data_IF_878728905136
#
_entry.id   IF_878728905136
#
_cell.length_a   1.000
_cell.length_b   1.000
_cell.length_c   1.000
_cell.angle_alpha   90.00
_cell.angle_beta   90.00
_cell.angle_gamma   90.00
#
_symmetry.space_group_name_H-M   'P 1'
#
loop_
_entity.id
_entity.type
_entity.pdbx_description
1 polymer ?
#
# COMPACT_ATOMS: atom_id res chain seq x y z
N UNK A 1 0.18 11.71 35.28
CA UNK A 1 0.53 13.36 34.18
C UNK A 1 1.63 13.06 33.06
N UNK A 2 1.26 11.32 32.45
CA UNK A 2 1.78 11.12 30.97
C UNK A 2 0.79 11.38 29.79
N UNK A 3 -0.82 11.31 30.23
CA UNK A 3 -1.48 11.34 29.08
C UNK A 3 -1.68 12.90 28.33
N UNK A 4 -1.59 13.68 28.85
CA UNK A 4 -1.17 14.82 28.65
C UNK A 4 -0.58 15.63 27.61
N UNK A 5 0.66 15.04 27.59
CA UNK A 5 1.78 15.15 26.65
C UNK A 5 1.74 14.88 25.28
N UNK A 6 1.33 13.56 24.98
CA UNK A 6 1.27 12.86 23.87
C UNK A 6 0.31 13.99 22.77
N UNK A 7 -1.12 14.39 23.41
CA UNK A 7 -2.49 15.46 22.63
C UNK A 7 -1.18 16.35 21.99
N UNK A 8 -0.46 17.05 22.29
CA UNK A 8 0.12 18.06 22.01
C UNK A 8 1.23 17.45 21.04
N UNK A 9 2.03 16.70 20.94
CA UNK A 9 2.48 15.94 20.18
C UNK A 9 1.81 15.89 18.11
N UNK A 10 0.58 15.25 18.41
CA UNK A 10 -0.44 14.81 17.49
C UNK A 10 -1.23 16.37 17.28
N UNK A 11 -1.26 17.73 18.13
CA UNK A 11 -1.24 18.59 17.86
C UNK A 11 -0.08 19.57 16.76
N UNK A 12 0.99 18.94 16.92
CA UNK A 12 2.46 19.56 16.31
C UNK A 12 2.19 19.15 14.86
N UNK A 13 1.72 17.83 14.63
CA UNK A 13 1.77 17.38 13.07
C UNK A 13 0.75 18.25 12.36
N UNK A 14 -0.43 18.13 12.98
CA UNK A 14 -1.62 19.19 12.55
C UNK A 14 -1.67 21.23 12.71
N UNK A 15 -0.63 21.89 13.79
CA UNK A 15 -0.36 23.13 13.55
C UNK A 15 0.84 23.37 12.20
N UNK A 16 1.00 22.87 11.54
CA UNK A 16 0.90 23.74 9.89
C UNK A 16 -0.24 24.65 9.70
N UNK A 17 -1.32 24.29 10.64
CA UNK A 17 -2.64 25.20 10.40
C UNK A 17 -1.68 26.80 11.04
N UNK A 18 -1.64 27.19 10.33
CA UNK A 18 -1.39 29.11 10.04
C UNK A 18 -2.23 29.83 11.04
N UNK A 19 -2.15 30.79 11.87
CA UNK A 19 -2.87 31.92 12.06
C UNK A 19 -3.58 32.73 11.18
N UNK A 20 -4.66 33.07 11.63
CA UNK A 20 -5.69 33.92 10.98
C UNK A 20 -5.38 34.47 9.38
N UNK A 21 -7.06 33.68 8.76
CA UNK A 21 -7.31 34.54 7.78
C UNK A 21 -8.80 34.34 7.65
N UNK A 22 -9.82 35.24 8.84
CA UNK A 22 -10.93 34.88 8.40
C UNK A 22 -11.36 36.03 7.06
N UNK A 23 -11.53 35.64 5.94
CA UNK A 23 -11.87 35.94 4.62
C UNK A 23 -12.53 35.05 4.13
N UNK A 24 -13.25 34.30 4.34
CA UNK A 24 -14.77 33.82 3.22
C UNK A 24 -14.42 35.23 2.74
N UNK A 25 -13.80 35.05 1.03
CA UNK A 25 -13.70 36.44 0.26
C UNK A 25 -13.20 36.18 -0.93
N UNK A 26 -13.77 35.57 -1.72
CA UNK A 26 -13.34 35.67 -3.38
C UNK A 26 -12.16 35.35 -4.30
N UNK A 27 -11.38 34.04 -4.15
CA UNK A 27 -10.36 33.42 -4.55
C UNK A 27 -11.02 33.36 -6.04
N UNK A 28 -9.72 33.85 -7.11
CA UNK A 28 -10.62 33.80 -8.75
C UNK A 28 -10.47 32.24 -9.08
N UNK A 29 -11.53 31.66 -8.60
CA UNK A 29 -11.78 29.57 -8.53
C UNK A 29 -10.63 29.33 -10.13
N UNK A 30 -9.94 29.57 -11.01
CA UNK A 30 -9.14 29.36 -12.27
C UNK A 30 -7.33 29.88 -11.69
N UNK A 31 -6.76 29.98 -10.62
CA UNK A 31 -5.57 29.61 -9.96
C UNK A 31 -4.88 28.78 -9.71
N UNK A 32 -3.74 28.16 -9.75
CA UNK A 32 -3.15 26.95 -9.28
C UNK A 32 -3.20 26.85 -8.15
N UNK A 33 -3.21 27.67 -6.81
CA UNK A 33 -3.10 27.82 -5.65
C UNK A 33 -4.71 27.95 -4.74
N UNK A 34 -5.88 28.31 -5.66
CA UNK A 34 -6.98 28.08 -5.01
C UNK A 34 -7.53 26.44 -5.65
N UNK A 35 -6.91 26.07 -7.01
CA UNK A 35 -6.88 24.57 -7.00
C UNK A 35 -5.87 23.54 -6.53
N UNK A 36 -5.21 23.69 -5.87
CA UNK A 36 -4.30 23.10 -4.56
C UNK A 36 -4.80 22.98 -3.45
N UNK A 37 -5.80 24.32 -2.76
CA UNK A 37 -6.57 24.59 -1.59
C UNK A 37 -7.69 23.36 -1.81
N UNK A 38 -8.43 23.70 -2.88
CA UNK A 38 -10.19 23.35 -3.07
C UNK A 38 -9.58 21.36 -3.06
N UNK A 39 -8.18 20.80 -3.96
CA UNK A 39 -7.62 19.19 -3.32
C UNK A 39 -7.11 19.20 -2.51
N UNK A 40 -6.81 20.02 -1.67
CA UNK A 40 -6.41 19.97 0.10
C UNK A 40 -7.69 19.57 0.90
N UNK A 41 -8.42 20.33 0.60
CA UNK A 41 -9.96 20.31 1.43
C UNK A 41 -10.65 18.78 0.76
N UNK A 42 -10.14 18.63 -0.04
CA UNK A 42 -10.99 17.32 -0.62
C UNK A 42 -10.34 16.39 0.09
N UNK A 43 -8.98 15.76 -0.45
CA UNK A 43 -8.16 15.16 0.91
C UNK A 43 -8.58 14.78 1.74
N UNK A 44 -9.08 16.23 2.38
CA UNK A 44 -9.36 16.34 4.31
C UNK A 44 -10.77 15.05 4.28
N UNK A 45 -11.55 15.64 3.11
CA UNK A 45 -12.89 15.21 2.94
C UNK A 45 -13.09 13.73 2.93
N UNK A 46 -11.61 12.93 2.42
CA UNK A 46 -12.00 11.71 1.87
C UNK A 46 -12.49 11.90 0.22
N UNK A 47 -12.66 12.53 -0.47
CA UNK A 47 -13.02 12.45 -1.86
C UNK A 47 -11.33 13.07 -2.67
N UNK A 48 -11.09 12.28 -2.59
CA UNK A 48 -10.01 11.56 -3.43
C UNK A 48 -10.11 11.70 -5.47
N UNK A 49 -11.09 11.60 -5.60
CA UNK A 49 -11.61 11.58 -7.05
C UNK A 49 -11.85 12.98 -7.73
N UNK A 50 -11.99 14.27 -6.99
CA UNK A 50 -12.33 15.39 -6.73
C UNK A 50 -10.51 15.70 -6.80
N UNK A 51 -9.76 15.17 -5.80
CA UNK A 51 -8.09 15.32 -5.89
C UNK A 51 -7.84 15.30 -7.10
N UNK A 52 -7.42 13.97 -7.07
CA UNK A 52 -7.57 13.50 -8.78
C UNK A 52 -7.92 14.50 -10.17
N UNK A 53 -9.05 14.36 -10.05
CA UNK A 53 -9.54 15.42 -11.13
C UNK A 53 -9.07 16.78 -10.85
N UNK A 54 -8.98 17.13 -9.89
CA UNK A 54 -8.71 18.85 -9.78
C UNK A 54 -7.17 18.99 -10.10
N UNK A 55 -6.35 18.14 -9.54
CA UNK A 55 -4.42 18.44 -9.86
C UNK A 55 -4.10 17.43 -11.15
N UNK A 56 -4.53 16.29 -12.06
CA UNK A 56 -4.06 15.58 -12.94
C UNK A 56 -3.74 16.70 -14.13
N UNK A 57 -4.16 17.73 -14.32
CA UNK A 57 -4.02 18.45 -15.68
C UNK A 57 -2.71 19.45 -15.06
N UNK A 58 -2.81 19.90 -13.88
CA UNK A 58 -1.67 20.28 -13.19
C UNK A 58 0.19 19.64 -13.01
N UNK A 59 -0.32 18.40 -12.81
CA UNK A 59 0.75 18.01 -13.04
C UNK A 59 1.78 17.25 -13.90
N UNK A 60 3.30 17.70 -14.08
CA UNK A 60 4.09 17.68 -15.26
C UNK A 60 5.54 17.13 -14.64
N UNK A 61 6.28 16.11 -15.17
CA UNK A 61 7.97 15.37 -14.89
C UNK A 61 8.56 16.66 -15.66
N UNK A 62 8.11 17.39 -15.82
CA UNK A 62 8.84 18.52 -16.65
C UNK A 62 9.09 19.78 -15.77
N UNK A 63 8.53 20.03 -15.12
CA UNK A 63 8.11 21.57 -14.57
C UNK A 63 7.05 21.51 -13.06
N UNK A 64 7.49 19.93 -12.17
CA UNK A 64 6.86 19.26 -11.27
C UNK A 64 6.94 20.26 -9.97
N UNK A 65 5.79 20.70 -9.60
CA UNK A 65 5.42 21.35 -8.56
C UNK A 65 5.54 20.47 -7.78
N UNK A 66 6.13 20.38 -6.23
CA UNK A 66 5.97 18.86 -5.44
C UNK A 66 4.57 19.21 -4.51
N UNK A 67 3.79 20.53 -4.69
CA UNK A 67 3.02 20.50 -3.42
C UNK A 67 1.96 19.90 -4.29
N UNK A 68 1.45 20.20 -5.56
CA UNK A 68 0.45 19.23 -6.58
C UNK A 68 0.82 17.72 -6.22
N UNK A 69 2.13 17.10 -6.78
CA UNK A 69 2.59 15.95 -6.96
C UNK A 69 2.30 15.47 -5.53
N UNK A 70 2.53 15.81 -4.69
CA UNK A 70 2.05 15.35 -3.19
C UNK A 70 0.74 14.70 -2.77
N UNK A 71 0.20 16.23 -3.08
CA UNK A 71 -1.37 15.67 -3.00
C UNK A 71 -1.82 15.09 -4.04
N UNK A 72 -1.67 14.74 -5.21
CA UNK A 72 -2.36 13.80 -6.29
C UNK A 72 -1.74 12.46 -5.87
N UNK A 73 -0.37 12.57 -5.08
CA UNK A 73 0.17 10.65 -4.97
C UNK A 73 -0.80 10.24 -4.07
N UNK A 74 -1.35 11.21 -2.67
CA UNK A 74 -2.11 10.86 -1.82
C UNK A 74 -3.56 10.69 -1.68
N UNK A 75 -3.95 11.55 -3.21
CA UNK A 75 -5.68 10.74 -3.79
C UNK A 75 -5.63 9.48 -4.15
N UNK A 76 -4.41 9.49 -5.16
CA UNK A 76 -4.01 7.97 -5.17
C UNK A 76 -4.24 7.01 -4.59
N UNK A 77 -3.35 7.32 -3.55
CA UNK A 77 -3.12 6.31 -1.95
C UNK A 77 -4.43 6.13 -1.62
N UNK A 78 -5.37 7.37 -1.21
CA UNK A 78 -6.74 7.04 -0.86
C UNK A 78 -7.48 6.54 -1.44
N UNK A 79 -7.31 6.69 -2.85
CA UNK A 79 -8.36 5.72 -3.92
C UNK A 79 -8.14 4.37 -3.62
N UNK A 80 -6.81 3.71 -3.95
CA UNK A 80 -6.52 3.03 -3.53
C UNK A 80 -6.91 1.97 -1.96
N UNK A 81 -7.74 2.96 -1.19
CA UNK A 81 -7.80 2.44 0.38
C UNK A 81 -6.98 2.70 1.08
N UNK A 82 -5.87 3.13 1.01
CA UNK A 82 -4.37 3.53 2.07
C UNK A 82 -5.26 4.41 3.06
N UNK A 83 -5.39 4.10 4.11
CA UNK A 83 -5.26 5.04 5.41
C UNK A 83 -4.80 4.75 6.51
N UNK A 84 -3.35 5.90 6.36
CA UNK A 84 -2.51 5.89 7.20
C UNK A 84 -2.58 5.98 9.39
N UNK A 85 -4.25 6.55 9.55
CA UNK A 85 -4.69 6.16 10.87
C UNK A 85 -4.67 4.91 11.08
N UNK A 86 -5.24 4.14 10.31
CA UNK A 86 -5.22 2.77 10.78
C UNK A 86 -4.24 2.60 11.01
N UNK A 87 -3.13 2.38 9.63
CA UNK A 87 -1.96 1.28 10.12
C UNK A 87 -1.56 1.99 11.60
N UNK A 88 -1.27 3.31 11.95
CA UNK A 88 -0.84 3.99 13.08
C UNK A 88 -1.19 3.05 14.61
N UNK A 89 -2.86 2.71 14.34
CA UNK A 89 -3.62 2.15 15.28
C UNK A 89 -2.93 0.72 15.54
N UNK A 90 -2.87 0.18 14.13
CA UNK A 90 -2.50 -1.40 13.98
C UNK A 90 -1.00 -1.55 14.26
N UNK A 91 -0.03 -0.50 14.25
CA UNK A 91 1.50 -0.84 14.78
C UNK A 91 1.49 -0.45 16.57
N UNK A 92 0.49 -0.64 17.29
CA UNK A 92 0.26 -0.36 18.45
C UNK A 92 0.54 -2.20 18.74
N UNK A 93 0.00 -3.16 18.43
CA UNK A 93 -0.55 -4.40 18.12
C UNK A 93 0.81 -5.30 18.14
N UNK A 94 1.54 -5.59 18.94
CA UNK A 94 2.90 -6.15 19.15
C UNK A 94 2.77 -7.82 18.63
N UNK A 95 1.51 -8.24 18.51
CA UNK A 95 1.43 -9.74 18.29
C UNK A 95 0.68 -10.05 16.64
N UNK A 96 0.00 -8.80 16.10
CA UNK A 96 0.11 -8.71 14.90
C UNK A 96 1.26 -9.24 13.77
N UNK A 97 0.73 -10.04 13.07
CA UNK A 97 1.60 -10.38 11.89
C UNK A 97 1.91 -9.20 11.00
N UNK A 98 2.94 -9.40 10.42
CA UNK A 98 3.51 -8.01 9.61
C UNK A 98 3.23 -7.99 8.33
N UNK A 99 2.89 -9.15 7.74
CA UNK A 99 2.37 -9.26 6.79
C UNK A 99 0.87 -8.41 6.42
N UNK A 100 0.01 -8.91 7.65
CA UNK A 100 -1.15 -8.64 7.88
C UNK A 100 -1.52 -6.77 8.10
N UNK A 101 -0.47 -6.22 8.65
CA UNK A 101 -0.37 -5.00 8.17
C UNK A 101 -0.88 -3.77 7.26
N UNK A 102 -0.84 -4.82 6.05
CA UNK A 102 -1.51 -4.09 4.37
C UNK A 102 -3.21 -4.21 5.15
N UNK A 103 -3.58 -5.15 4.99
CA UNK A 103 -5.17 -5.35 5.32
C UNK A 103 -5.52 -4.01 6.77
N UNK A 104 -4.49 -3.94 7.59
CA UNK A 104 -4.89 -2.85 8.34
C UNK A 104 -4.73 -1.73 8.04
N UNK A 105 -4.11 -1.58 6.96
CA UNK A 105 -3.80 0.00 6.30
C UNK A 105 -5.02 0.30 5.07
N UNK A 106 -5.36 -0.41 5.07
CA UNK A 106 -6.95 -0.51 3.93
C UNK A 106 -8.42 -0.25 4.73
N UNK A 107 -8.73 0.70 4.13
CA UNK A 107 -10.01 1.25 4.77
C UNK A 107 -11.10 1.10 3.24
N UNK A 108 -11.62 0.17 3.57
CA UNK A 108 -12.02 -1.07 1.99
C UNK A 108 -13.48 -1.20 2.77
N UNK A 109 -14.72 -1.22 2.03
CA UNK A 109 -15.89 -1.88 2.51
C UNK A 109 -15.85 -2.97 1.50
N UNK A 110 -17.04 -3.54 1.95
CA UNK A 110 -17.70 -5.24 1.78
C UNK A 110 -18.57 -4.68 0.47
N UNK A 111 -18.26 -5.62 -0.42
CA UNK A 111 -19.06 -5.62 -1.89
C UNK A 111 -20.24 -5.97 -1.54
N UNK A 112 -21.27 -5.95 -1.71
CA UNK A 112 -22.76 -6.13 -1.15
C UNK A 112 -22.96 -7.56 -2.40
N UNK A 113 -24.12 -8.17 -1.89
CA UNK A 113 -24.38 -9.42 -2.67
C UNK A 113 -24.68 -9.12 -4.21
N UNK A 114 -25.92 -7.60 -4.33
CA UNK A 114 -26.12 -6.88 -5.01
C UNK A 114 -25.43 -6.26 -6.10
N UNK A 115 -24.41 -5.45 -5.76
CA UNK A 115 -23.70 -4.72 -6.23
C UNK A 115 -21.96 -5.52 -6.85
N UNK A 116 -21.94 -5.19 -8.45
CA UNK A 116 -21.04 -5.39 -8.74
C UNK A 116 -19.95 -4.05 -7.67
N UNK A 117 -18.52 -4.99 -7.86
CA UNK A 117 -17.40 -4.38 -7.05
C UNK A 117 -17.32 -2.82 -7.58
N UNK A 118 -16.75 -2.58 -6.92
CA UNK A 118 -16.34 -0.71 -7.42
C UNK A 118 -15.55 0.02 -6.78
N UNK A 119 -14.02 -0.01 -7.19
CA UNK A 119 -13.08 0.10 -6.89
C UNK A 119 -13.33 1.76 -6.44
N UNK A 120 -14.14 2.73 -7.23
CA UNK A 120 -13.95 4.02 -6.50
C UNK A 120 -14.76 4.29 -5.87
N UNK A 121 -15.39 3.72 -5.73
CA UNK A 121 -16.27 3.76 -3.57
C UNK A 121 -15.42 2.44 -2.92
N UNK A 122 -14.49 1.94 -3.27
CA UNK A 122 -13.90 1.06 -2.34
C UNK A 122 -14.75 -0.44 -2.04
N UNK A 123 -15.77 -0.45 -2.58
CA UNK A 123 -16.86 -1.35 -2.12
C UNK A 123 -16.00 -2.66 -3.04
N UNK A 124 -15.32 -3.66 -2.22
CA UNK A 124 -14.58 -4.39 -3.05
C UNK A 124 -13.92 -5.77 -2.23
N UNK A 125 -14.09 -5.80 -0.70
CA UNK A 125 -13.82 -6.53 0.32
C UNK A 125 -15.03 -7.82 0.49
N UNK A 126 -14.63 -9.05 -0.11
CA UNK A 126 -15.29 -10.50 -0.30
C UNK A 126 -14.58 -10.83 1.46
N UNK A 127 -15.78 -11.13 2.13
CA UNK A 127 -15.54 -12.54 3.13
C UNK A 127 -16.51 -13.92 3.06
N UNK A 128 -15.77 -14.27 3.37
CA UNK A 128 -16.37 -16.03 2.88
C UNK A 128 -16.52 -16.50 4.74
N UNK A 129 -17.69 -17.10 4.51
CA UNK A 129 -18.53 -17.47 5.93
C UNK A 129 -17.74 -18.51 6.63
N UNK A 130 -17.00 -19.83 5.23
CA UNK A 130 -16.31 -20.42 5.92
C UNK A 130 -14.67 -20.20 6.58
N UNK A 131 -14.49 -18.78 6.49
CA UNK A 131 -13.24 -18.35 6.72
C UNK A 131 -13.18 -17.08 7.48
N UNK A 132 -13.81 -16.72 8.64
CA UNK A 132 -13.95 -15.79 9.33
C UNK A 132 -12.96 -14.65 9.79
N UNK A 133 -11.49 -14.97 9.13
CA UNK A 133 -10.54 -14.27 9.42
C UNK A 133 -9.76 -13.68 7.93
N UNK A 134 -10.21 -15.00 7.13
CA UNK A 134 -9.44 -14.57 5.68
C UNK A 134 -10.04 -13.21 4.74
N UNK A 135 -9.59 -12.38 4.48
CA UNK A 135 -9.86 -10.88 3.45
C UNK A 135 -9.61 -11.26 2.55
N UNK A 136 -10.53 -11.23 1.34
CA UNK A 136 -10.10 -11.03 -0.31
C UNK A 136 -10.52 -9.52 -0.62
N UNK A 137 -10.09 -9.29 -1.97
CA UNK A 137 -10.56 -8.19 -2.57
C UNK A 137 -10.99 -9.24 -3.91
N UNK A 138 -12.10 -8.57 -4.66
CA UNK A 138 -12.91 -8.97 -5.57
C UNK A 138 -11.64 -8.36 -6.78
N UNK A 139 -11.54 -10.18 -7.59
CA UNK A 139 -10.60 -9.69 -8.25
C UNK A 139 -10.67 -9.08 -9.88
N UNK A 140 -12.19 -8.20 -10.04
CA UNK A 140 -12.19 -7.68 -11.05
C UNK A 140 -12.35 -6.17 -10.49
N UNK A 141 -11.90 -6.08 -9.54
CA UNK A 141 -11.56 -4.06 -9.01
C UNK A 141 -10.46 -4.21 -8.69
N UNK A 142 -9.13 -5.40 -8.24
CA UNK A 142 -8.19 -5.41 -7.74
C UNK A 142 -7.24 -4.81 -8.53
N UNK A 143 -7.34 -5.08 -9.87
CA UNK A 143 -6.52 -4.18 -11.01
C UNK A 143 -6.50 -2.09 -10.95
N UNK A 144 -7.42 -2.37 -10.47
CA UNK A 144 -8.23 -0.35 -10.87
C UNK A 144 -7.21 0.05 -9.28
N UNK A 145 -7.19 -0.64 -8.23
CA UNK A 145 -6.45 -0.52 -6.78
C UNK A 145 -5.36 -0.15 -7.14
N UNK A 146 -4.21 -1.38 -7.97
CA UNK A 146 -3.47 -1.38 -8.32
C UNK A 146 -2.52 -0.50 -9.14
N UNK A 147 -3.99 0.26 -10.16
CA UNK A 147 -3.38 0.97 -10.86
C UNK A 147 -3.21 2.56 -10.12
N UNK A 148 -4.35 2.50 -9.23
CA UNK A 148 -3.85 3.75 -8.40
C UNK A 148 -2.28 4.08 -7.79
N UNK A 149 -2.33 2.80 -6.89
CA UNK A 149 -1.08 2.51 -6.36
C UNK A 149 0.42 3.04 -7.23
N UNK A 150 0.05 2.40 -8.79
CA UNK A 150 0.92 2.49 -9.23
C UNK A 150 1.18 4.02 -9.89
N UNK A 151 -0.09 4.77 -10.02
CA UNK A 151 0.39 6.60 -10.60
C UNK A 151 0.27 6.79 -9.41
N UNK A 152 0.30 6.86 -7.98
CA UNK A 152 1.00 6.80 -7.10
C UNK A 152 2.58 6.95 -6.77
N UNK A 153 3.37 5.98 -6.74
CA UNK A 153 4.41 5.07 -6.68
C UNK A 153 5.09 6.03 -8.14
N UNK A 154 4.65 6.23 -9.23
CA UNK A 154 5.44 7.09 -9.87
C UNK A 154 5.36 8.45 -10.03
N UNK A 155 4.42 9.00 -9.18
CA UNK A 155 4.58 10.53 -9.11
C UNK A 155 6.01 10.49 -7.87
N UNK A 156 5.90 9.62 -6.94
CA UNK A 156 6.94 10.10 -5.69
C UNK A 156 8.48 9.44 -6.42
N UNK A 157 8.42 8.51 -7.76
CA UNK A 157 9.59 8.40 -8.45
C UNK A 157 9.92 9.66 -8.83
N UNK A 158 9.09 10.20 -9.82
CA UNK A 158 9.51 11.25 -10.02
C UNK A 158 9.94 12.74 -9.13
N UNK A 159 9.19 12.54 -8.36
CA UNK A 159 9.69 13.57 -7.16
C UNK A 159 10.80 13.23 -6.84
N UNK A 160 11.88 11.98 -6.76
CA UNK A 160 12.88 11.51 -6.15
C UNK A 160 13.77 11.78 -7.53
N UNK A 161 13.40 11.37 -8.97
CA UNK A 161 14.21 11.78 -10.07
C UNK A 161 14.96 13.01 -10.39
N UNK A 162 13.86 13.77 -9.66
CA UNK A 162 14.08 15.55 -9.59
C UNK A 162 14.78 16.55 -8.57
N UNK A 163 15.46 14.59 -7.57
CA UNK A 163 15.43 15.44 -5.77
C UNK A 163 14.79 16.62 -5.33
N UNK A 164 13.48 16.30 -5.57
CA UNK A 164 12.64 17.34 -4.77
C UNK A 164 11.77 16.54 -3.20
N UNK A 165 12.08 14.92 -3.77
CA UNK A 165 11.66 14.11 -2.54
C UNK A 165 12.34 14.44 -0.72
N UNK A 166 11.69 14.54 0.13
CA UNK A 166 11.58 14.63 1.48
C UNK A 166 11.70 13.33 1.93
N UNK A 167 11.97 13.36 3.36
CA UNK A 167 11.94 11.91 3.98
C UNK A 167 10.50 11.17 4.00
N UNK A 168 9.50 12.14 4.00
CA UNK A 168 7.55 11.79 4.19
C UNK A 168 7.33 11.30 2.44
N UNK A 169 8.28 11.72 1.39
CA UNK A 169 7.64 11.40 0.37
C UNK A 169 8.26 10.10 0.04
N UNK A 170 9.78 9.62 1.07
CA UNK A 170 10.34 8.10 0.81
C UNK A 170 9.64 7.56 1.78
N UNK A 171 8.79 7.77 2.90
CA UNK A 171 8.14 6.95 3.80
C UNK A 171 6.56 6.45 2.91
N UNK A 172 6.14 7.51 2.27
CA UNK A 172 4.78 7.27 1.57
C UNK A 172 4.84 6.31 0.40
N UNK A 173 5.84 6.55 -0.09
CA UNK A 173 6.14 5.55 -1.43
C UNK A 173 6.62 3.96 -0.50
N UNK A 174 7.48 4.17 0.57
CA UNK A 174 7.51 2.81 1.06
C UNK A 174 5.95 2.25 1.40
N UNK A 175 4.79 3.04 1.49
CA UNK A 175 3.77 2.21 2.46
C UNK A 175 2.77 2.18 1.12
N UNK A 176 2.60 2.77 0.01
CA UNK A 176 2.32 2.38 -1.28
C UNK A 176 2.66 1.14 -1.88
N UNK A 177 4.02 1.08 -1.45
CA UNK A 177 4.96 0.09 -2.11
C UNK A 177 4.68 -1.60 -1.27
N UNK A 178 4.46 -1.11 -0.23
CA UNK A 178 4.15 -2.27 0.93
C UNK A 178 2.53 -2.91 0.24
N UNK A 179 1.31 -2.18 0.19
CA UNK A 179 0.27 -2.51 -0.14
C UNK A 179 0.31 -2.73 -1.77
N UNK A 180 0.98 -2.24 -2.56
CA UNK A 180 0.92 -2.80 -3.90
C UNK A 180 1.73 -4.06 -3.67
N UNK A 181 2.94 -4.66 -3.40
CA UNK A 181 3.30 -5.80 -3.16
C UNK A 181 1.94 -6.34 -2.74
N UNK A 182 1.45 -6.42 -1.78
CA UNK A 182 0.74 -7.52 -1.58
C UNK A 182 -0.76 -7.61 -1.94
N UNK A 183 -1.25 -6.56 -2.80
CA UNK A 183 -2.56 -7.03 -4.00
C UNK A 183 -1.84 -7.57 -5.11
N UNK A 184 -0.57 -7.37 -5.79
CA UNK A 184 0.07 -7.59 -6.67
C UNK A 184 -0.12 -9.34 -6.55
N UNK A 185 0.46 -9.57 -5.00
CA UNK A 185 0.88 -11.21 -5.00
C UNK A 185 -0.32 -11.74 -5.11
N UNK A 186 -1.10 -11.28 -4.50
CA UNK A 186 -3.36 -11.63 -4.23
C UNK A 186 -3.71 -11.81 -5.72
N UNK A 187 -3.25 -10.67 -6.29
CA UNK A 187 -3.96 -10.73 -7.49
C UNK A 187 -3.28 -11.96 -8.53
N UNK A 188 -2.22 -11.79 -8.38
CA UNK A 188 -1.13 -13.22 -9.39
C UNK A 188 -1.54 -14.94 -8.53
N UNK A 189 -1.69 -14.78 -7.44
CA UNK A 189 -2.54 -15.94 -6.68
C UNK A 189 -3.94 -16.24 -7.17
N UNK A 190 -4.72 -15.18 -7.09
CA UNK A 190 -6.19 -15.51 -7.52
C UNK A 190 -6.02 -15.73 -9.25
N UNK A 191 -5.44 -14.96 -9.92
CA UNK A 191 -5.12 -15.52 -11.58
C UNK A 191 -4.82 -16.34 -11.76
N UNK A 192 -3.65 -17.35 -11.14
CA UNK A 192 -3.73 -18.57 -11.05
C UNK A 192 -4.35 -19.65 -10.81
N UNK A 193 -5.18 -19.69 -9.49
CA UNK A 193 -5.78 -20.45 -9.55
C UNK A 193 -7.51 -20.18 -10.30
N UNK A 194 -7.38 -19.64 -11.10
CA UNK A 194 -8.31 -19.34 -11.94
C UNK A 194 -8.72 -20.80 -12.98
N UNK A 195 -9.84 -21.24 -13.04
CA UNK A 195 -9.67 -23.02 -13.18
C UNK A 195 -9.72 -22.90 -14.76
N UNK A 196 -9.65 -21.58 -15.84
CA UNK A 196 -9.24 -21.76 -16.86
C UNK A 196 -8.25 -20.78 -17.50
N UNK A 197 -7.30 -21.26 -18.14
CA UNK A 197 -6.07 -19.85 -18.53
C UNK A 197 -6.70 -18.95 -19.47
N UNK A 198 -5.59 -17.90 -19.53
CA UNK A 198 -6.19 -16.26 -20.28
C UNK A 198 -6.42 -16.72 -21.53
N UNK A 199 -5.84 -17.79 -21.85
CA UNK A 199 -5.79 -17.84 -23.46
C UNK A 199 -7.27 -18.69 -23.90
N UNK A 200 -8.39 -19.14 -23.05
CA UNK A 200 -9.35 -19.67 -22.92
C UNK A 200 -10.36 -18.56 -23.24
N UNK A 201 -11.24 -19.08 -24.04
CA UNK A 201 -12.32 -17.94 -24.89
C UNK A 201 -13.45 -17.70 -23.54
N UNK A 202 -13.73 -18.63 -22.43
CA UNK A 202 -14.81 -18.82 -21.66
C UNK A 202 -13.48 -17.77 -20.51
N UNK A 203 -12.15 -17.45 -20.28
CA UNK A 203 -11.54 -16.84 -19.03
C UNK A 203 -12.51 -15.99 -18.99
N UNK A 204 -12.50 -15.20 -17.30
CA UNK A 204 -12.68 -14.38 -17.28
C UNK A 204 -11.99 -13.72 -15.84
N UNK A 205 -10.89 -12.64 -16.19
CA UNK A 205 -10.19 -12.30 -15.13
C UNK A 205 -10.95 -11.53 -13.83
N UNK A 206 -10.19 -12.11 -12.78
CA UNK A 206 -10.59 -11.37 -11.59
C UNK A 206 -11.99 -12.16 -11.17
N UNK A 207 -12.37 -13.30 -11.73
CA UNK A 207 -13.36 -14.58 -11.06
C UNK A 207 -13.37 -14.90 -9.45
N UNK A 208 -11.50 -14.60 -9.57
CA UNK A 208 -10.83 -15.61 -8.21
C UNK A 208 -10.82 -14.36 -7.40
N UNK A 209 -10.91 -14.26 -6.17
CA UNK A 209 -10.78 -13.53 -5.16
C UNK A 209 -9.31 -13.13 -4.98
N UNK A 210 -9.08 -11.72 -4.70
CA UNK A 210 -7.44 -11.57 -4.29
C UNK A 210 -7.36 -12.12 -2.78
N UNK A 211 -6.41 -12.70 -2.43
CA UNK A 211 -5.92 -12.62 -1.24
C UNK A 211 -5.14 -11.36 -0.64
N UNK A 212 -5.73 -11.07 0.41
CA UNK A 212 -4.53 -9.68 1.31
C UNK A 212 -3.93 -9.87 2.24
N UNK A 213 -4.50 -11.02 3.34
CA UNK A 213 -3.91 -11.34 4.69
C UNK A 213 -3.32 -12.78 4.60
N UNK A 214 -2.91 -13.37 5.66
CA UNK A 214 -2.45 -14.90 5.74
C UNK A 214 -3.83 -15.70 5.49
N UNK A 215 -4.60 -15.15 5.82
CA UNK A 215 -5.89 -16.57 6.53
C UNK A 215 -6.41 -16.27 5.51
N UNK A 216 -6.85 -15.67 4.33
CA UNK A 216 -6.91 -15.78 2.86
C UNK A 216 -5.85 -16.92 2.50
N UNK A 217 -4.76 -16.60 2.33
CA UNK A 217 -3.51 -17.58 1.35
C UNK A 217 -4.35 -19.26 2.25
N UNK A 218 -4.17 -19.66 3.11
CA UNK A 218 -4.54 -20.43 4.20
C UNK A 218 -5.88 -20.64 3.49
N UNK A 219 -7.08 -20.28 4.03
CA UNK A 219 -7.94 -20.50 3.12
C UNK A 219 -7.78 -21.06 1.38
N UNK A 220 -7.21 -20.56 0.57
CA UNK A 220 -7.15 -21.18 -0.47
C UNK A 220 -6.44 -22.61 -0.67
N UNK A 221 -5.40 -22.93 0.23
CA UNK A 221 -4.47 -24.20 0.56
C UNK A 221 -5.34 -25.40 1.00
N UNK A 222 -6.20 -25.09 1.56
CA UNK A 222 -7.02 -26.18 2.58
C UNK A 222 -8.10 -26.58 2.03
N UNK A 223 -8.79 -27.89 2.01
CA UNK A 223 -10.07 -28.85 1.32
C UNK A 223 -11.46 -27.64 1.97
N UNK A 224 -11.25 -26.98 2.16
CA UNK A 224 -12.46 -25.85 2.08
C UNK A 224 -12.50 -24.93 1.15
N UNK A 225 -11.31 -24.92 0.33
CA UNK A 225 -11.56 -24.06 -0.65
C UNK A 225 -11.35 -25.09 -2.02
N UNK A 226 -12.82 -24.14 -2.88
CA UNK A 226 -13.23 -24.79 -4.19
C UNK A 226 -12.15 -25.05 -5.64
N UNK A 227 -10.57 -23.96 -5.15
CA UNK A 227 -9.46 -23.81 -5.75
C UNK A 227 -8.45 -25.11 -5.57
N UNK A 228 -7.86 -25.07 -6.76
CA UNK A 228 -6.54 -26.22 -6.82
C UNK A 228 -5.63 -25.78 -6.55
N UNK A 229 -5.14 -25.92 -5.17
CA UNK A 229 -3.56 -25.03 -4.93
C UNK A 229 -2.21 -25.75 -5.68
N UNK A 230 -2.28 -26.89 -5.81
CA UNK A 230 -1.48 -27.57 -6.78
C UNK A 230 -1.24 -26.74 -8.19
N UNK A 231 -1.98 -25.98 -8.42
CA UNK A 231 -2.18 -24.98 -9.75
C UNK A 231 -1.01 -23.88 -9.87
N UNK A 232 -0.74 -23.60 -8.18
CA UNK A 232 0.10 -22.53 -7.75
C UNK A 232 1.95 -23.25 -7.78
N UNK A 233 2.74 -22.65 -8.88
CA UNK A 233 3.93 -22.38 -9.02
C UNK A 233 4.67 -21.35 -9.10
N UNK A 234 5.97 -21.30 -9.35
CA UNK A 234 6.92 -20.44 -9.43
C UNK A 234 6.75 -19.05 -10.35
N UNK A 235 6.09 -19.54 -11.41
CA UNK A 235 6.10 -18.83 -12.67
C UNK A 235 4.67 -18.43 -12.60
N UNK A 236 3.79 -18.75 -11.29
CA UNK A 236 2.74 -17.58 -10.85
C UNK A 236 2.82 -16.01 -10.63
N UNK A 237 4.23 -15.77 -10.23
CA UNK A 237 5.10 -14.73 -9.92
C UNK A 237 5.94 -14.09 -10.87
N UNK A 238 5.50 -14.44 -12.15
CA UNK A 238 6.45 -14.19 -13.33
C UNK A 238 6.04 -12.64 -13.50
N UNK A 239 7.10 -11.67 -13.93
CA UNK A 239 7.03 -10.54 -14.26
C UNK A 239 7.74 -9.42 -15.11
N UNK A 240 7.27 -8.78 -15.83
CA UNK A 240 8.20 -8.00 -16.62
C UNK A 240 9.07 -6.85 -15.85
N UNK A 241 10.29 -7.34 -16.39
CA UNK A 241 11.36 -6.36 -15.41
C UNK A 241 11.78 -5.13 -16.01
N UNK A 242 11.43 -4.11 -15.16
CA UNK A 242 11.89 -2.70 -15.40
C UNK A 242 13.45 -2.54 -16.14
N UNK A 243 13.46 -1.13 -16.33
CA UNK A 243 14.77 -0.88 -16.91
C UNK A 243 16.22 -1.03 -16.04
N UNK A 244 15.90 -1.54 -15.20
CA UNK A 244 16.85 -1.65 -13.86
C UNK A 244 17.30 -3.17 -13.65
N UNK A 245 16.36 -3.67 -14.54
CA UNK A 245 16.35 -5.47 -14.55
C UNK A 245 15.63 -5.61 -13.25
N UNK A 246 14.76 -5.05 -12.80
CA UNK A 246 14.28 -5.58 -11.39
C UNK A 246 12.50 -5.48 -11.53
N UNK A 247 12.01 -6.66 -10.57
CA UNK A 247 10.71 -7.55 -10.98
C UNK A 247 10.03 -6.01 -10.25
N UNK A 248 8.61 -5.86 -10.38
CA UNK A 248 7.91 -4.98 -9.12
C UNK A 248 7.80 -5.52 -8.43
N UNK A 249 7.63 -6.60 -7.70
CA UNK A 249 8.25 -7.35 -6.70
C UNK A 249 9.52 -6.45 -5.64
N UNK A 250 10.77 -7.04 -6.49
CA UNK A 250 11.71 -6.30 -5.65
C UNK A 250 11.72 -5.02 -5.57
N UNK A 251 11.21 -4.40 -6.63
CA UNK A 251 11.53 -2.66 -6.60
C UNK A 251 10.37 -2.53 -5.52
N UNK A 252 9.35 -2.72 -5.23
CA UNK A 252 8.45 -2.58 -3.87
C UNK A 252 9.22 -2.57 -2.90
N UNK A 253 9.96 -4.21 -2.34
CA UNK A 253 10.49 -4.25 -1.09
C UNK A 253 11.84 -3.13 -0.94
N UNK A 254 12.19 -3.09 -2.13
CA UNK A 254 13.34 -1.78 -1.77
C UNK A 254 13.02 -0.29 -1.22
N UNK A 255 12.08 -0.40 -1.88
CA UNK A 255 10.94 1.41 -1.67
C UNK A 255 10.75 1.35 -0.04
N UNK A 256 9.99 0.12 0.60
CA UNK A 256 10.01 -0.29 2.29
C UNK A 256 11.55 0.03 2.37
N UNK A 257 12.38 -0.87 1.81
CA UNK A 257 13.53 -0.61 2.77
C UNK A 257 14.01 0.80 2.99
N UNK A 258 13.68 1.80 1.78
CA UNK A 258 14.43 3.15 1.66
C UNK A 258 13.56 3.87 2.80
N UNK A 259 11.86 3.59 3.04
CA UNK A 259 10.97 4.34 3.75
C UNK A 259 11.50 4.23 5.31
N UNK A 260 12.23 2.54 5.78
CA UNK A 260 12.89 2.37 6.82
C UNK A 260 14.13 3.10 7.34
N UNK A 261 14.83 3.15 6.16
CA UNK A 261 16.11 4.26 6.60
C UNK A 261 15.93 5.79 6.47
N UNK A 262 15.09 6.29 5.84
CA UNK A 262 14.01 7.56 5.68
C UNK A 262 13.62 7.70 7.18
N UNK A 263 12.99 6.89 7.73
CA UNK A 263 12.64 7.46 9.20
C UNK A 263 13.11 7.09 9.98
N UNK A 264 14.17 6.28 10.12
CA UNK A 264 15.84 6.32 10.91
C UNK A 264 16.61 7.57 10.93
N UNK A 265 17.00 7.66 9.46
CA UNK A 265 17.66 9.30 9.33
C UNK A 265 16.63 9.96 9.68
N UNK A 266 15.37 10.55 9.86
CA UNK A 266 14.28 11.38 10.31
C UNK A 266 14.62 11.69 11.99
N UNK A 267 14.51 10.11 12.56
CA UNK A 267 14.30 10.32 13.59
C UNK A 267 15.84 10.67 14.38
N UNK A 268 17.36 10.32 14.26
CA UNK A 268 18.39 10.91 14.36
C UNK A 268 18.65 12.21 14.16
N UNK A 269 17.99 12.79 13.11
CA UNK A 269 18.01 14.07 12.65
C UNK A 269 17.04 14.90 13.80
N UNK A 270 16.07 14.84 14.25
CA UNK A 270 14.94 15.09 15.40
C UNK A 270 15.79 14.97 16.93
N UNK A 271 16.10 13.72 17.27
CA UNK A 271 16.79 13.56 18.61
C UNK A 271 17.85 13.57 19.14
N UNK A 272 18.66 14.74 18.59
CA UNK A 272 20.38 14.93 18.53
C UNK A 272 21.07 13.36 18.46
N UNK A 273 20.87 12.80 17.30
CA UNK A 273 21.50 11.51 17.13
C UNK A 273 21.21 10.34 18.59
N UNK A 274 20.43 10.22 18.77
CA UNK A 274 19.86 9.34 19.32
C UNK A 274 19.02 8.83 18.63
N UNK A 275 18.51 7.51 18.79
CA UNK A 275 17.76 6.50 17.84
C UNK A 275 16.37 6.81 19.18
N UNK A 276 15.06 7.27 18.21
CA UNK A 276 13.74 6.37 19.19
C UNK A 276 13.50 5.88 17.97
N UNK A 277 12.75 4.77 19.00
CA UNK A 277 11.41 3.72 18.81
C UNK A 277 10.47 4.43 17.70
N UNK A 278 10.28 3.60 16.60
CA UNK A 278 9.36 4.34 15.68
C UNK A 278 8.48 2.96 15.73
N UNK A 279 7.00 3.04 15.71
CA UNK A 279 6.42 1.45 15.84
C UNK A 279 6.10 1.37 14.18
N UNK A 280 5.93 2.52 13.34
CA UNK A 280 5.84 2.15 11.73
C UNK A 280 6.90 1.73 11.18
N UNK A 281 8.69 2.09 11.74
CA UNK A 281 9.57 1.73 11.30
C UNK A 281 9.89 -0.10 11.53
N UNK A 282 8.75 -0.16 12.97
CA UNK A 282 9.83 -1.74 12.84
C UNK A 282 8.53 -2.69 12.06
N UNK A 283 7.27 -1.56 11.63
CA UNK A 283 6.42 -2.94 11.55
C UNK A 283 6.93 -2.71 10.17
N UNK A 284 7.23 -1.71 9.38
CA UNK A 284 8.02 -1.43 7.82
C UNK A 284 9.41 -2.89 7.80
N UNK A 285 10.17 -2.50 8.73
CA UNK A 285 11.28 -3.75 9.14
C UNK A 285 10.62 -5.14 9.46
N UNK A 286 9.90 -5.07 9.84
CA UNK A 286 8.86 -6.63 10.74
C UNK A 286 8.20 -7.38 9.01
N UNK A 287 7.60 -6.18 8.27
CA UNK A 287 6.99 -6.64 6.97
C UNK A 287 8.11 -7.15 6.11
N UNK A 288 9.23 -6.27 5.91
CA UNK A 288 10.17 -6.84 4.62
C UNK A 288 11.36 -7.89 5.23
N UNK A 289 11.33 -8.72 6.93
CA UNK A 289 12.14 -9.65 7.60
C UNK A 289 11.20 -10.97 7.17
N UNK A 290 9.90 -10.74 7.20
CA UNK A 290 8.79 -11.98 6.66
C UNK A 290 8.90 -12.11 5.95
N UNK A 291 9.10 -11.70 4.68
CA UNK A 291 8.77 -11.43 3.25
C UNK A 291 10.11 -12.47 2.69
N UNK A 292 11.09 -11.52 3.13
CA UNK A 292 12.39 -11.90 2.54
C UNK A 292 12.90 -13.52 3.93
N UNK A 293 12.14 -13.63 4.51
CA UNK A 293 12.02 -15.00 5.52
C UNK A 293 13.43 -14.69 6.37
N UNK A 294 13.95 -13.44 6.83
CA UNK A 294 15.14 -13.12 7.67
C UNK A 294 14.66 -12.73 8.63
N UNK A 295 15.12 -13.40 9.95
CA UNK A 295 14.74 -12.75 11.17
C UNK A 295 15.67 -11.97 11.88
N UNK A 296 17.17 -11.93 11.54
CA UNK A 296 17.57 -10.92 11.51
C UNK A 296 19.01 -10.15 10.74
N UNK A 297 19.68 -9.46 11.13
CA UNK A 297 20.44 -9.27 9.90
C UNK A 297 19.94 -7.61 9.42
N UNK A 298 21.71 -7.11 8.68
CA UNK A 298 20.89 -6.01 7.53
C UNK A 298 20.14 -6.12 6.48
N UNK A 299 18.78 -5.58 6.20
CA UNK A 299 18.40 -5.61 4.60
C UNK A 299 19.70 -5.11 3.92
N UNK A 300 19.46 -5.18 2.81
CA UNK A 300 20.09 -4.37 1.34
C UNK A 300 19.55 -5.03 0.33
N UNK A 301 19.70 -3.71 -0.64
CA UNK A 301 18.92 -3.98 -2.05
C UNK A 301 19.69 -5.26 -2.29
N UNK A 302 20.70 -5.80 -2.54
CA UNK A 302 21.27 -6.91 -2.79
C UNK A 302 20.44 -8.04 -2.63
N UNK A 303 20.45 -8.24 -1.15
CA UNK A 303 19.76 -9.23 -0.37
C UNK A 303 18.10 -8.87 -0.81
N UNK A 304 17.93 -7.77 -1.32
CA UNK A 304 16.37 -8.05 -1.83
C UNK A 304 15.99 -8.19 -3.21
N UNK A 305 17.43 -8.27 -4.03
CA UNK A 305 17.38 -8.69 -5.46
C UNK A 305 17.40 -10.28 -5.70
N UNK A 306 18.15 -10.59 -4.69
CA UNK A 306 18.90 -12.15 -3.85
C UNK A 306 17.78 -13.14 -3.46
N UNK A 307 16.54 -12.55 -2.95
CA UNK A 307 15.67 -13.59 -2.10
C UNK A 307 14.20 -13.33 -2.64
N UNK A 308 14.24 -11.74 -3.03
CA UNK A 308 12.87 -11.81 -3.89
C UNK A 308 12.39 -11.86 -4.88
N UNK A 309 12.85 -13.27 -5.80
CA UNK A 309 13.01 -13.90 -7.06
C UNK A 309 11.71 -14.37 -6.95
N UNK A 310 11.00 -14.91 -8.36
CA UNK A 310 10.05 -15.74 -8.27
C UNK A 310 9.78 -16.46 -7.61
N UNK A 311 10.99 -17.61 -7.72
CA UNK A 311 11.27 -18.62 -6.48
C UNK A 311 11.12 -18.66 -4.92
N UNK A 312 11.58 -17.37 -4.55
CA UNK A 312 11.50 -16.75 -3.39
C UNK A 312 10.18 -16.74 -2.60
N UNK A 313 9.36 -15.87 -3.38
CA UNK A 313 8.03 -15.17 -3.67
C UNK A 313 7.21 -16.42 -3.10
N UNK A 314 7.79 -17.54 -4.52
CA UNK A 314 6.60 -18.95 -4.13
C UNK A 314 7.07 -19.10 -3.20
N UNK A 315 8.23 -19.99 -2.59
CA UNK A 315 8.32 -20.29 -1.27
C UNK A 315 8.08 -19.72 0.03
N UNK A 316 8.12 -18.19 -0.11
CA UNK A 316 7.31 -17.51 1.05
C UNK A 316 5.93 -17.68 1.16
N UNK A 317 5.12 -17.62 0.37
CA UNK A 317 3.67 -18.09 -0.37
C UNK A 317 3.01 -19.27 0.65
N UNK A 318 3.92 -20.46 0.12
CA UNK A 318 3.76 -21.39 0.18
C UNK A 318 4.25 -21.91 2.08
N UNK A 319 4.79 -21.01 2.71
CA UNK A 319 5.10 -21.11 4.28
C UNK A 319 3.75 -20.59 4.83
N UNK A 320 3.13 -19.23 4.35
CA UNK A 320 2.10 -18.40 5.30
C UNK A 320 0.70 -19.29 4.59
N UNK A 321 0.57 -20.12 3.98
CA UNK A 321 -0.51 -20.80 3.66
C UNK A 321 -0.56 -21.54 4.22
N UNK A 322 0.55 -22.74 4.95
CA UNK A 322 0.75 -23.48 5.43
C UNK A 322 1.00 -23.29 7.06
N UNK A 323 0.71 -22.48 7.71
CA UNK A 323 1.18 -22.16 9.02
C UNK A 323 -0.19 -22.19 9.43
N UNK A 324 -0.64 -23.22 10.54
CA UNK A 324 -1.80 -23.13 11.21
C UNK A 324 -2.18 -21.31 12.26
N UNK A 325 -3.60 -21.15 12.06
CA UNK A 325 -3.73 -19.96 12.28
C UNK A 325 -3.42 -20.11 14.03
N UNK A 326 -2.49 -19.57 14.83
CA UNK A 326 -2.73 -19.33 16.17
C UNK A 326 -3.77 -18.11 16.57
N UNK A 327 -5.02 -18.70 17.26
CA UNK A 327 -6.07 -17.73 17.46
C UNK A 327 -5.16 -16.44 18.80
#
# INVERSE_FOLDING_TARGET
MKKIMTVLILALILYGCSNDSLLEGTSDTTNLEAQIEDAARALDDGNYHAVIAGLSSYYTTKALNPDVARLLASGYMGAAGIDVTNLIAYSYNKNADSFDMVEATLFLTEASEDATCNAMLRMVLIFDDDAPYAVFIDGRCIVDLIEYLDNAKDIFYSLRRLELATYDDYVQLGLASAVHYVLNLGNATADTLNPLPPEHTKYVAGIVPAPINKAAYQYYRSDLSDYDWDDIDEHAYDEELNEDGLSPYQQDLIDVSNAVTAISRKSLQQNNLQPKQNDLQDQLDGFLREILMMPSGGITTAIITEKATTTGIYEYINLISSEEVTP
#
